data_IF_346823953620
#
_entry.id   IF_346823953620
#
_cell.length_a   1.000
_cell.length_b   1.000
_cell.length_c   1.000
_cell.angle_alpha   90.00
_cell.angle_beta   90.00
_cell.angle_gamma   90.00
#
_symmetry.space_group_name_H-M   'P 1'
#
loop_
_entity.id
_entity.type
_entity.pdbx_description
1 polymer ?
#
# COMPACT_ATOMS: atom_id res chain seq x y z
N UNK A 1 -9.84 0.97 8.66
CA UNK A 1 -9.46 -0.61 8.25
C UNK A 1 -9.15 -1.30 9.25
N UNK A 2 -9.84 -2.60 9.08
CA UNK A 2 -9.16 -3.04 10.80
C UNK A 2 -9.13 -4.64 10.71
N UNK A 3 -8.94 -5.01 9.68
CA UNK A 3 -8.62 -6.37 9.27
C UNK A 3 -6.85 -6.55 8.51
N UNK A 4 -5.89 -7.55 9.24
CA UNK A 4 -4.58 -7.22 8.81
C UNK A 4 -4.38 -8.94 8.24
N UNK A 5 -3.70 -9.06 7.73
CA UNK A 5 -2.64 -10.32 7.31
C UNK A 5 -2.59 -10.70 8.50
N UNK A 6 -1.30 -10.55 9.00
CA UNK A 6 -0.87 -10.62 10.64
C UNK A 6 -0.60 -9.49 11.35
N UNK A 7 0.05 -9.84 12.38
CA UNK A 7 0.36 -8.67 13.15
C UNK A 7 1.65 -7.97 12.92
N UNK A 8 2.76 -8.26 11.75
CA UNK A 8 3.65 -7.85 11.38
C UNK A 8 3.31 -6.63 9.94
N UNK A 9 1.79 -7.12 9.42
CA UNK A 9 1.18 -6.28 8.96
C UNK A 9 0.75 -5.23 9.12
N UNK A 10 -0.29 -5.27 10.50
CA UNK A 10 -0.59 -4.67 11.22
C UNK A 10 0.41 -3.14 11.83
N UNK A 11 1.49 -3.89 12.15
CA UNK A 11 2.53 -2.78 12.99
C UNK A 11 3.46 -1.71 11.10
N UNK A 12 3.56 -2.55 10.40
CA UNK A 12 4.13 -2.36 9.44
C UNK A 12 3.40 -0.94 9.03
N UNK A 13 1.78 -1.26 9.06
CA UNK A 13 0.47 -0.02 8.34
C UNK A 13 0.65 0.87 9.25
N UNK A 14 1.07 0.59 10.32
CA UNK A 14 0.65 1.91 11.59
C UNK A 14 2.14 2.36 11.96
N UNK A 15 3.06 1.90 11.49
CA UNK A 15 4.71 2.71 11.27
C UNK A 15 4.50 3.84 10.03
N UNK A 16 3.78 3.24 8.98
CA UNK A 16 3.51 4.18 7.89
C UNK A 16 2.59 5.12 7.91
N UNK A 17 1.47 4.92 9.38
CA UNK A 17 0.79 6.17 8.86
C UNK A 17 1.56 7.29 9.85
N UNK A 18 2.01 6.49 11.26
CA UNK A 18 2.18 7.17 12.21
C UNK A 18 3.62 8.00 11.48
N UNK A 19 4.35 7.62 10.25
CA UNK A 19 5.24 8.74 9.68
C UNK A 19 5.22 9.55 8.55
N UNK A 20 3.53 9.79 8.24
CA UNK A 20 2.81 10.65 7.80
C UNK A 20 2.56 11.54 8.65
N UNK A 21 2.92 12.12 10.14
CA UNK A 21 2.61 12.88 11.04
C UNK A 21 1.48 13.05 11.33
N UNK A 22 0.14 12.49 11.05
CA UNK A 22 -1.20 12.69 10.65
C UNK A 22 -1.52 13.36 9.85
N UNK A 23 -1.06 13.57 8.85
CA UNK A 23 -1.64 14.10 7.41
C UNK A 23 -3.14 12.55 6.66
N UNK A 24 -2.30 11.46 6.81
CA UNK A 24 -2.78 10.50 6.89
C UNK A 24 -3.89 9.85 8.18
N UNK A 25 -5.32 10.23 8.15
CA UNK A 25 -5.84 9.53 9.60
C UNK A 25 -7.13 8.47 8.97
N UNK A 26 -6.66 7.26 9.28
CA UNK A 26 -7.75 6.44 8.87
C UNK A 26 -9.14 6.38 9.19
N UNK A 27 -9.70 6.96 9.62
CA UNK A 27 -11.03 7.33 10.71
C UNK A 27 -11.94 8.59 10.10
N UNK A 28 -10.89 9.84 9.77
CA UNK A 28 -11.30 11.25 9.31
C UNK A 28 -11.07 11.39 7.90
N UNK A 29 -10.62 10.67 6.92
CA UNK A 29 -10.61 11.16 5.67
C UNK A 29 -11.74 10.73 4.61
N UNK A 30 -12.52 12.34 4.40
CA UNK A 30 -13.19 12.12 3.75
C UNK A 30 -12.59 12.68 2.01
N UNK A 31 -11.42 13.07 1.98
CA UNK A 31 -10.73 13.08 0.85
C UNK A 31 -10.63 11.84 0.04
N UNK A 32 -10.86 11.42 -1.44
CA UNK A 32 -10.86 10.60 -2.07
C UNK A 32 -9.18 10.08 -2.37
N UNK A 33 -8.35 11.26 -2.54
CA UNK A 33 -7.05 10.91 -2.62
C UNK A 33 -6.15 10.56 -1.37
N UNK A 34 -6.31 10.89 -0.71
CA UNK A 34 -6.04 10.23 0.80
C UNK A 34 -6.29 9.32 1.53
N UNK A 35 -7.78 9.10 0.95
CA UNK A 35 -8.20 7.40 0.83
C UNK A 35 -7.45 6.66 0.13
N UNK A 36 -7.10 6.99 -1.26
CA UNK A 36 -6.63 5.76 -2.01
C UNK A 36 -4.72 5.60 -1.67
N UNK A 37 -4.18 7.26 -1.16
CA UNK A 37 -2.65 6.79 -0.41
C UNK A 37 -3.03 5.78 0.67
N UNK A 38 -4.09 6.23 1.78
CA UNK A 38 -4.04 4.83 3.01
C UNK A 38 -4.39 3.30 2.12
N UNK A 39 -5.38 3.16 1.37
CA UNK A 39 -5.13 2.29 0.40
C UNK A 39 -4.03 1.49 0.02
N UNK A 40 -2.82 2.17 -0.15
CA UNK A 40 -1.80 1.92 -0.96
C UNK A 40 -0.68 1.91 0.01
N UNK A 41 -0.75 2.24 1.35
CA UNK A 41 0.26 2.06 2.21
C UNK A 41 -0.22 0.95 2.94
N UNK A 42 -1.67 0.28 3.48
CA UNK A 42 -2.08 -0.42 3.32
C UNK A 42 -1.37 -2.04 3.16
N UNK A 43 -1.52 -1.71 1.49
CA UNK A 43 -1.14 -3.27 0.57
C UNK A 43 0.53 -3.10 0.30
N UNK A 44 1.40 -2.27 0.08
CA UNK A 44 3.11 -2.53 0.68
C UNK A 44 3.02 -2.83 2.08
N UNK A 45 2.35 -2.49 3.19
CA UNK A 45 2.84 -2.72 4.44
C UNK A 45 2.55 -4.35 4.41
N UNK A 46 1.81 -5.07 3.73
CA UNK A 46 2.14 -6.56 3.49
C UNK A 46 3.69 -7.16 3.59
N UNK A 47 4.22 -6.52 3.01
CA UNK A 47 4.94 -7.18 2.23
C UNK A 47 6.71 -6.80 2.70
N UNK A 48 6.72 -5.53 3.75
CA UNK A 48 7.76 -4.64 3.88
C UNK A 48 8.88 -5.75 3.78
N UNK A 49 9.11 -6.86 4.79
CA UNK A 49 9.84 -7.35 4.87
C UNK A 49 10.78 -8.26 3.63
N UNK A 50 9.87 -8.48 2.59
CA UNK A 50 9.97 -8.76 1.41
C UNK A 50 10.80 -7.10 0.84
N UNK A 51 10.14 -6.53 0.73
CA UNK A 51 10.77 -5.43 -0.23
C UNK A 51 12.25 -5.17 0.47
N UNK A 52 12.32 -5.51 2.00
CA UNK A 52 13.53 -5.62 2.62
C UNK A 52 14.84 -6.73 2.23
N UNK A 53 14.03 -7.69 2.04
CA UNK A 53 15.41 -8.89 1.52
C UNK A 53 15.04 -8.75 -0.06
N UNK A 54 14.53 -8.12 -0.86
CA UNK A 54 15.21 -7.98 -2.32
C UNK A 54 15.80 -6.37 -2.48
N UNK A 55 14.97 -5.87 -2.03
CA UNK A 55 15.30 -4.28 -2.38
C UNK A 55 16.96 -3.69 -1.63
N UNK A 56 17.06 -4.55 -0.02
CA UNK A 56 17.51 -4.09 0.32
C UNK A 56 17.59 -2.86 1.38
N UNK A 57 15.84 -2.57 1.27
CA UNK A 57 15.08 -1.88 2.04
C UNK A 57 14.00 -1.46 1.91
N UNK A 58 13.63 -1.20 3.46
CA UNK A 58 11.52 -1.06 3.16
C UNK A 58 10.86 0.17 2.62
N UNK A 59 9.75 0.36 2.55
CA UNK A 59 8.95 1.87 1.90
C UNK A 59 9.03 2.12 3.30
N UNK A 60 9.15 3.78 2.91
CA UNK A 60 8.48 4.42 4.23
C UNK A 60 7.96 6.34 3.47
N UNK A 61 7.31 6.59 4.66
CA UNK A 61 6.81 7.62 4.54
C UNK A 61 7.94 8.67 4.80
N UNK A 62 7.82 9.85 3.80
CA UNK A 62 8.43 11.36 4.13
C UNK A 62 7.49 11.88 3.81
N UNK A 63 6.73 13.23 5.41
CA UNK A 63 6.48 13.73 5.92
C UNK A 63 7.15 15.43 5.85
N UNK A 64 7.37 16.09 5.18
CA UNK A 64 8.28 17.30 5.07
C UNK A 64 7.47 18.91 4.81
N UNK A 65 6.92 19.19 3.16
CA UNK A 65 5.95 19.93 3.03
C UNK A 65 4.68 19.09 2.39
N UNK A 66 4.88 18.37 1.92
CA UNK A 66 3.96 17.04 1.05
C UNK A 66 4.44 15.69 1.52
N UNK A 67 3.29 14.67 1.49
CA UNK A 67 3.48 13.33 1.88
C UNK A 67 4.08 12.58 0.69
N UNK A 68 5.79 12.13 0.96
CA UNK A 68 6.01 11.41 -0.26
C UNK A 68 6.45 9.66 0.53
N UNK A 69 6.72 9.24 -0.66
CA UNK A 69 6.85 7.53 -0.34
C UNK A 69 8.35 7.62 -0.16
N UNK A 70 9.40 7.38 0.10
CA UNK A 70 10.68 6.89 0.01
C UNK A 70 10.78 5.00 0.20
N UNK A 71 12.12 4.79 0.54
CA UNK A 71 12.63 3.53 -0.44
C UNK A 71 12.58 3.08 -1.62
N UNK A 72 12.21 1.82 -1.56
CA UNK A 72 12.94 0.95 -3.37
C UNK A 72 11.59 1.84 -4.00
N UNK A 73 11.67 2.87 -4.35
CA UNK A 73 10.78 4.30 -5.13
C UNK A 73 10.51 3.58 -6.52
N UNK A 74 11.64 2.93 -7.20
CA UNK A 74 11.97 2.76 -8.70
C UNK A 74 10.54 1.89 -8.83
N UNK A 75 10.22 0.81 -8.48
CA UNK A 75 9.30 -0.08 -8.33
C UNK A 75 8.05 0.65 -8.45
N UNK A 76 7.53 1.91 -8.09
CA UNK A 76 6.60 2.85 -8.62
C UNK A 76 6.69 3.47 -9.82
N UNK A 77 7.58 3.13 -10.84
CA UNK A 77 7.80 3.63 -12.24
C UNK A 77 7.05 2.91 -13.01
N UNK A 78 6.23 2.91 -14.09
CA UNK A 78 5.31 2.68 -14.82
C UNK A 78 6.16 1.18 -16.33
N UNK A 79 7.77 1.62 -16.13
CA UNK A 79 8.62 0.74 -16.66
C UNK A 79 8.65 -0.62 -16.48
N UNK A 80 8.86 -0.42 -14.76
CA UNK A 80 8.90 -1.71 -13.97
C UNK A 80 7.96 -3.04 -14.08
N UNK A 81 8.27 -4.44 -14.66
CA UNK A 81 7.14 -5.45 -14.88
C UNK A 81 7.16 -5.74 -13.18
N UNK A 82 6.11 -5.95 -12.70
CA UNK A 82 5.86 -6.82 -11.34
C UNK A 82 4.70 -7.77 -11.15
N UNK A 83 5.09 -8.83 -11.90
CA UNK A 83 4.34 -9.75 -12.00
C UNK A 83 5.00 -11.11 -11.12
N UNK A 84 5.76 -11.20 -10.80
CA UNK A 84 6.95 -12.71 -10.54
C UNK A 84 6.86 -12.96 -9.14
N UNK A 85 6.56 -12.01 -8.47
CA UNK A 85 6.56 -12.27 -6.60
C UNK A 85 5.32 -11.71 -6.41
N UNK A 86 5.03 -12.40 -5.30
CA UNK A 86 3.50 -12.05 -4.23
C UNK A 86 3.48 -10.76 -4.17
N UNK A 87 4.96 -10.09 -3.47
CA UNK A 87 4.93 -8.22 -2.95
C UNK A 87 4.35 -7.71 -4.47
N UNK A 88 5.60 -8.05 -5.26
CA UNK A 88 5.61 -7.29 -6.80
C UNK A 88 3.80 -7.55 -7.53
N UNK A 89 3.05 -8.36 -7.44
CA UNK A 89 1.69 -8.29 -7.76
C UNK A 89 0.78 -7.36 -6.79
N UNK A 90 1.35 -7.27 -5.44
CA UNK A 90 0.20 -6.63 -4.79
C UNK A 90 1.16 -5.24 -4.90
N UNK A 91 2.41 -4.62 -4.84
CA UNK A 91 2.34 -3.85 -5.45
C UNK A 91 1.78 -3.22 -6.75
N UNK A 92 1.66 -3.69 -7.59
CA UNK A 92 0.67 -3.63 -8.83
C UNK A 92 -0.63 -3.01 -8.33
N UNK A 93 -1.10 -4.07 -7.95
CA UNK A 93 -2.92 -3.86 -6.84
C UNK A 93 -2.78 -2.78 -6.84
N UNK A 94 -2.02 -2.12 -5.68
CA UNK A 94 -1.53 -0.65 -4.79
C UNK A 94 -1.41 0.30 -5.87
N UNK A 95 -0.47 0.28 -6.74
CA UNK A 95 -0.50 1.36 -7.87
C UNK A 95 -1.81 1.72 -9.18
N UNK A 96 -2.51 0.55 -9.14
CA UNK A 96 -3.51 0.77 -9.31
C UNK A 96 -4.68 1.29 -8.74
N UNK A 97 -4.61 1.03 -7.43
CA UNK A 97 -5.70 1.97 -6.72
C UNK A 97 -5.20 3.12 -6.40
N UNK A 98 -4.11 3.91 -6.04
CA UNK A 98 -3.37 5.12 -5.99
C UNK A 98 -4.21 5.97 -7.16
N UNK A 99 -3.88 5.70 -8.64
CA UNK A 99 -4.38 6.32 -9.29
C UNK A 99 -5.35 6.18 -9.89
N UNK A 100 -6.83 5.92 -8.76
CA UNK A 100 -8.03 4.93 -8.69
C UNK A 100 -8.56 4.26 -9.93
N UNK A 101 -7.84 3.18 -10.07
CA UNK A 101 -8.31 2.15 -10.96
C UNK A 101 -8.30 0.90 -10.27
N UNK A 102 -9.52 0.16 -11.07
CA UNK A 102 -10.17 -1.15 -10.38
C UNK A 102 -8.44 -2.28 -10.38
N UNK A 103 -8.18 -2.75 -8.84
CA UNK A 103 -6.91 -3.68 -9.19
C UNK A 103 -7.36 -4.94 -10.08
N UNK A 104 -6.66 -5.30 -10.53
CA UNK A 104 -6.37 -6.62 -11.23
C UNK A 104 -6.10 -7.95 -10.08
N UNK A 105 -7.02 -8.58 -10.04
CA UNK A 105 -7.17 -9.79 -8.77
C UNK A 105 -6.84 -11.28 -9.53
N UNK A 106 -6.97 -11.09 -10.87
CA UNK A 106 -6.35 -12.59 -11.61
C UNK A 106 -5.05 -13.41 -11.02
N UNK A 107 -4.03 -12.51 -10.78
CA UNK A 107 -2.76 -13.15 -10.63
C UNK A 107 -1.97 -13.58 -9.09
N UNK A 108 -3.52 -12.67 -8.17
CA UNK A 108 -3.08 -12.78 -6.56
C UNK A 108 -3.19 -14.32 -6.10
N UNK A 109 -2.51 -14.13 -5.33
CA UNK A 109 -2.55 -15.06 -4.22
C UNK A 109 -3.60 -15.21 -3.65
N UNK A 110 -4.58 -16.23 -3.37
CA UNK A 110 -6.04 -16.33 -2.71
C UNK A 110 -6.18 -15.64 -1.24
N UNK A 111 -5.10 -15.83 -0.57
CA UNK A 111 -5.30 -15.32 0.76
C UNK A 111 -4.93 -13.53 0.67
N UNK A 112 -4.75 -12.95 -0.71
CA UNK A 112 -3.90 -11.91 -0.85
C UNK A 112 -5.37 -10.93 -1.41
N UNK A 113 -5.97 -12.02 -2.01
CA UNK A 113 -7.31 -11.23 -2.81
C UNK A 113 -8.58 -10.35 -1.73
N UNK A 114 -8.34 -10.95 -0.69
CA UNK A 114 -9.30 -10.13 0.24
C UNK A 114 -8.89 -9.03 0.71
N UNK A 115 -7.67 -8.60 1.10
CA UNK A 115 -6.88 -7.47 1.71
C UNK A 115 -6.77 -6.88 0.47
N UNK A 116 -6.57 -6.56 -0.87
CA UNK A 116 -6.61 -5.85 -1.83
C UNK A 116 -8.41 -5.71 -2.16
N UNK A 117 -9.15 -6.50 -2.33
CA UNK A 117 -10.86 -5.85 -1.36
C UNK A 117 -11.06 -5.00 -0.59
N UNK A 118 -10.51 -5.34 0.31
CA UNK A 118 -10.64 -4.74 1.51
C UNK A 118 -9.98 -2.94 1.39
N UNK A 119 -8.83 -3.06 1.44
CA UNK A 119 -8.06 -1.82 0.31
C UNK A 119 -9.09 -0.54 -0.81
N UNK A 120 -9.24 -1.63 -1.65
CA UNK A 120 -9.99 -0.72 -2.87
C UNK A 120 -11.42 -0.34 -2.37
N UNK A 121 -12.17 -0.91 -1.59
CA UNK A 121 -13.34 -0.35 -0.93
C UNK A 121 -13.32 0.69 -0.14
N UNK A 122 -12.24 0.61 0.64
CA UNK A 122 -11.87 1.81 1.95
C UNK A 122 -11.50 2.42 0.58
N UNK A 123 -10.68 2.30 -0.35
CA UNK A 123 -10.10 3.67 -1.08
C UNK A 123 -11.43 4.61 -1.90
N UNK A 124 -12.81 3.73 -2.47
CA UNK A 124 -13.62 4.48 -3.16
C UNK A 124 -14.60 4.84 -2.07
N UNK A 125 -15.19 4.33 -0.79
CA UNK A 125 -16.38 4.90 0.15
C UNK A 125 -16.28 6.12 -0.14
N UNK A 126 -17.66 6.45 0.33
CA UNK A 126 -17.65 7.97 0.32
C UNK A 126 -18.11 8.29 1.63
#
# INVERSE_FOLDING_TARGET
>A
MNQFKNKIHEEAFNELITQSEGELSVHEIQDEQKRRQVAFLYLIAMYQEEYERYEGMKFYVEAYEEISIDGPVYLLEDCIKLEDFAHEKILKAAKDILRGCKPHLEKLEIEDVKFVEIAYNFAVSN
#
